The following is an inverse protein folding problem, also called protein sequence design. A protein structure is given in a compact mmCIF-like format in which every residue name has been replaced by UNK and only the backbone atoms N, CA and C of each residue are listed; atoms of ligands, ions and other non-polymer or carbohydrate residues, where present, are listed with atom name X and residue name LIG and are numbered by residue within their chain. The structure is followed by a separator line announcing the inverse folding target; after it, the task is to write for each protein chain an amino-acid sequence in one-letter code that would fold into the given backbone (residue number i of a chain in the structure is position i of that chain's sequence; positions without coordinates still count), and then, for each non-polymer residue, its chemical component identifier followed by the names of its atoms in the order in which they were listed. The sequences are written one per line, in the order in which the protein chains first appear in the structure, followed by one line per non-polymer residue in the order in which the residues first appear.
data_IF_855435223436
#
_entry.id   IF_855435223436
#
_cell.length_a   1.000
_cell.length_b   1.000
_cell.length_c   1.000
_cell.angle_alpha   90.00
_cell.angle_beta   90.00
_cell.angle_gamma   90.00
#
_symmetry.space_group_name_H-M   'P 1'
#
loop_
_entity.id
_entity.type
_entity.pdbx_description
1 polymer ?
#
# COMPACT_ATOMS: atom_id res chain seq x y z
N UNK A 1 -14.41 14.83 4.36
CA UNK A 1 -12.84 14.16 3.39
C UNK A 1 -12.49 13.21 4.32
N UNK A 2 -12.10 12.23 3.98
CA UNK A 2 -11.15 11.70 4.94
C UNK A 2 -9.38 11.85 4.49
N UNK A 3 -8.73 11.83 5.60
CA UNK A 3 -7.23 11.84 5.59
C UNK A 3 -7.10 10.04 5.38
N UNK A 4 -6.22 9.91 4.87
CA UNK A 4 -5.77 8.13 5.14
C UNK A 4 -4.27 8.57 5.06
N UNK A 5 -3.66 7.35 6.34
CA UNK A 5 -2.42 7.22 6.81
C UNK A 5 -1.95 5.64 6.94
N UNK A 6 -0.70 5.55 6.39
CA UNK A 6 -0.47 3.89 6.62
C UNK A 6 1.16 4.23 7.36
N UNK A 7 1.24 4.23 8.55
CA UNK A 7 2.47 3.84 9.11
C UNK A 7 2.98 2.29 9.90
N UNK A 8 4.12 2.55 9.45
CA UNK A 8 5.47 0.79 9.77
C UNK A 8 6.50 1.37 10.77
N UNK A 9 6.31 1.03 11.76
CA UNK A 9 7.26 1.84 12.62
C UNK A 9 7.82 2.61 12.92
N UNK A 10 6.81 3.46 13.46
CA UNK A 10 6.50 4.85 13.07
C UNK A 10 6.91 5.87 11.56
N UNK A 11 7.32 4.86 10.59
CA UNK A 11 7.57 5.75 9.11
C UNK A 11 6.17 5.40 8.37
N UNK A 12 6.04 6.70 8.00
CA UNK A 12 4.36 7.16 7.45
C UNK A 12 5.41 6.67 5.68
N UNK A 13 4.22 5.66 5.38
CA UNK A 13 4.90 4.80 3.85
C UNK A 13 3.75 5.07 2.99
N UNK A 14 2.61 6.00 3.61
CA UNK A 14 1.64 6.25 2.38
C UNK A 14 1.00 6.94 3.27
N UNK A 15 0.48 8.65 2.49
CA UNK A 15 -0.57 9.52 3.42
C UNK A 15 -1.41 9.89 1.84
N UNK A 16 -2.28 10.24 1.89
CA UNK A 16 -3.29 10.86 1.23
C UNK A 16 -4.68 11.36 1.78
N UNK A 17 -5.44 11.90 0.30
CA UNK A 17 -6.57 12.42 0.84
C UNK A 17 -7.67 11.78 -0.11
N UNK A 18 -7.02 11.32 -1.05
CA UNK A 18 -7.89 10.57 -2.19
C UNK A 18 -7.54 9.54 -1.65
N UNK A 19 -8.35 8.38 -1.84
CA UNK A 19 -8.51 6.71 -1.32
C UNK A 19 -9.34 6.10 -1.69
N UNK A 20 -9.49 4.77 -1.81
CA UNK A 20 -10.35 3.89 -1.94
C UNK A 20 -10.81 3.02 -0.57
N UNK A 21 -11.80 2.76 -0.11
CA UNK A 21 -12.57 1.70 0.16
C UNK A 21 -13.08 0.29 -0.26
N UNK A 22 -11.94 -0.62 -0.56
CA UNK A 22 -12.53 -1.93 -1.04
C UNK A 22 -12.57 -2.91 0.07
N UNK A 23 -13.70 -3.44 0.58
CA UNK A 23 -14.07 -4.52 1.33
C UNK A 23 -13.38 -3.99 2.86
N UNK A 24 -13.13 -3.05 3.15
CA UNK A 24 -13.08 -2.81 4.74
C UNK A 24 -11.69 -2.22 4.50
N UNK A 25 -10.89 -2.33 3.34
CA UNK A 25 -9.55 -2.05 3.75
C UNK A 25 -9.10 -0.87 2.69
N UNK A 26 -8.47 0.04 3.28
CA UNK A 26 -7.56 1.52 2.66
C UNK A 26 -6.59 1.15 1.15
N UNK A 27 -7.20 1.29 0.08
CA UNK A 27 -6.24 1.35 -1.03
C UNK A 27 -5.46 3.16 -1.45
N UNK A 28 -4.87 2.93 -1.06
CA UNK A 28 -4.02 4.42 -1.41
C UNK A 28 -3.75 3.61 -3.20
N UNK A 29 -3.81 5.30 -3.62
CA UNK A 29 -2.98 5.56 -4.64
C UNK A 29 -1.38 5.42 -5.39
N UNK A 30 -0.70 5.19 -6.41
CA UNK A 30 0.48 4.87 -6.09
C UNK A 30 1.38 5.96 -6.38
N UNK A 31 0.72 7.06 -6.34
CA UNK A 31 1.28 8.20 -6.01
C UNK A 31 1.60 8.72 -5.17
N UNK A 32 0.67 8.21 -3.87
CA UNK A 32 0.79 8.52 -2.20
C UNK A 32 1.79 7.74 -1.38
N UNK A 33 2.18 6.51 -2.21
CA UNK A 33 2.79 5.36 -1.27
C UNK A 33 4.25 6.00 -1.82
N UNK A 34 5.16 6.05 -0.69
CA UNK A 34 6.73 6.26 -0.42
C UNK A 34 7.05 5.19 -0.90
N UNK A 35 7.35 4.89 -2.21
CA UNK A 35 8.32 4.08 -2.98
C UNK A 35 9.91 3.61 -2.58
N UNK A 36 10.57 4.33 -2.06
CA UNK A 36 11.61 4.14 -0.96
C UNK A 36 11.71 3.08 -0.22
N UNK A 37 10.07 3.25 0.70
CA UNK A 37 10.50 1.73 1.60
C UNK A 37 9.63 0.64 1.08
N UNK A 38 9.71 0.59 0.03
CA UNK A 38 8.75 -0.74 -0.56
C UNK A 38 9.84 -1.61 -1.55
N UNK A 39 10.27 -2.66 -1.88
CA UNK A 39 11.09 -3.85 -2.44
C UNK A 39 10.03 -4.66 -2.94
N UNK A 40 9.95 -4.75 -4.39
CA UNK A 40 9.02 -5.73 -5.43
C UNK A 40 9.65 -7.01 -4.88
N UNK A 41 8.64 -7.78 -4.71
CA UNK A 41 9.23 -9.40 -4.74
C UNK A 41 8.43 -9.98 -5.89
N UNK A 42 8.66 -11.06 -5.91
CA UNK A 42 8.59 -12.08 -7.09
C UNK A 42 7.02 -13.34 -6.97
N UNK A 43 6.78 -12.62 -5.18
CA UNK A 43 5.42 -13.11 -4.97
C UNK A 43 4.05 -12.54 -5.73
N UNK A 44 3.24 -13.26 -6.40
CA UNK A 44 1.87 -12.79 -6.60
C UNK A 44 0.37 -13.98 -6.03
N UNK A 45 -0.68 -13.13 -6.06
CA UNK A 45 -1.93 -13.99 -6.20
C UNK A 45 -2.76 -13.54 -6.46
N UNK A 46 -3.83 -14.51 -7.40
CA UNK A 46 -4.56 -14.27 -7.94
C UNK A 46 -6.31 -14.35 -7.42
N UNK A 47 -7.17 -13.33 -7.58
CA UNK A 47 -7.93 -13.53 -7.04
C UNK A 47 -9.43 -12.92 -8.60
N UNK A 48 -10.38 -13.92 -8.49
CA UNK A 48 -11.18 -14.07 -9.66
C UNK A 48 -11.88 -12.46 -10.11
N UNK A 49 -11.87 -12.29 -9.40
CA UNK A 49 -12.56 -10.70 -9.47
C UNK A 49 -11.77 -9.33 -9.17
N UNK A 50 -10.57 -9.13 -8.47
CA UNK A 50 -9.63 -8.23 -8.49
C UNK A 50 -8.24 -8.26 -9.17
N UNK A 51 -8.16 -9.78 -9.70
CA UNK A 51 -6.97 -9.97 -10.69
C UNK A 51 -5.49 -10.42 -10.04
N UNK A 52 -5.14 -10.30 -10.58
CA UNK A 52 -3.48 -10.49 -9.68
C UNK A 52 -2.69 -8.98 -8.93
N UNK A 53 -2.69 -9.26 -7.49
CA UNK A 53 -2.08 -8.75 -6.73
C UNK A 53 -0.30 -9.07 -6.55
N UNK A 54 0.21 -8.04 -6.84
CA UNK A 54 1.96 -7.86 -6.61
C UNK A 54 2.08 -7.55 -5.17
N UNK A 55 3.36 -8.33 -4.51
CA UNK A 55 3.49 -8.27 -3.16
C UNK A 55 4.69 -7.62 -2.95
N UNK A 56 5.25 -6.73 -2.33
CA UNK A 56 6.21 -6.03 -1.82
C UNK A 56 6.30 -6.17 -0.22
N UNK A 57 8.27 -6.10 -0.13
CA UNK A 57 8.49 -6.24 1.07
C UNK A 57 8.95 -4.41 1.76
N UNK A 58 7.96 -4.34 2.92
CA UNK A 58 8.24 -2.90 3.82
C UNK A 58 9.77 -2.73 4.08
N UNK A 59 10.64 -2.32 4.07
CA UNK A 59 11.76 -1.45 4.20
C UNK A 59 11.85 -0.50 4.96
N UNK A 60 11.52 -0.72 6.51
CA UNK A 60 11.84 0.71 7.33
C UNK A 60 12.77 0.58 8.98
N UNK A 61 13.80 0.93 9.28
CA UNK A 61 14.16 0.82 10.57
C UNK A 61 15.30 -0.07 10.56
N UNK A 62 16.08 -0.48 9.32
CA UNK A 62 17.53 -0.84 8.73
C UNK A 62 17.18 -2.71 9.56
#
# INVERSE_FOLDING_TARGET
SGHAKAVVNSTVVAETDAYEFVEGNVYFPPSSVKSEYFTKTDQHTHCPWKGDASYYTIKVGG
#
